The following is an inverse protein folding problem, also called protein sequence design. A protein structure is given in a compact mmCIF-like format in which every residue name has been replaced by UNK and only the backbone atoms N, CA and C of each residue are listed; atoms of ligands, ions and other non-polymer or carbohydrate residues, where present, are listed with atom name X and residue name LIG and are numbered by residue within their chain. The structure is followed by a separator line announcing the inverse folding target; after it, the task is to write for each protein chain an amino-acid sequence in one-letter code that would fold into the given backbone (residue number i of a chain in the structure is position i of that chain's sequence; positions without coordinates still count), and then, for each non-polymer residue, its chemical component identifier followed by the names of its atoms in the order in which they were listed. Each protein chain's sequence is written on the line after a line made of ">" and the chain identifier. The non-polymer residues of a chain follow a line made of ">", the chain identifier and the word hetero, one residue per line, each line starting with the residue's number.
data_IF_398512979493
#
_entry.id   IF_398512979493
#
_cell.length_a   1.000
_cell.length_b   1.000
_cell.length_c   1.000
_cell.angle_alpha   90.00
_cell.angle_beta   90.00
_cell.angle_gamma   90.00
#
_symmetry.space_group_name_H-M   'P 1'
#
loop_
_entity.id
_entity.type
_entity.pdbx_description
1 polymer ?
#
# COMPACT_ATOMS: atom_id res chain seq x y z
N UNK A 1 3.55 29.09 -28.80
CA UNK A 1 2.31 28.45 -27.74
C UNK A 1 2.66 28.70 -27.88
N UNK A 2 2.85 29.11 -27.66
CA UNK A 2 2.09 28.71 -27.40
C UNK A 2 1.80 28.04 -26.25
N UNK A 3 1.81 28.17 -26.13
CA UNK A 3 1.33 27.84 -26.00
C UNK A 3 1.11 27.56 -24.98
N UNK A 4 1.52 27.68 -25.38
CA UNK A 4 1.42 27.49 -24.83
C UNK A 4 1.31 26.74 -23.61
N UNK A 5 1.64 26.70 -23.52
CA UNK A 5 1.11 26.90 -22.96
C UNK A 5 1.09 26.77 -22.30
N UNK A 6 1.69 26.66 -21.94
CA UNK A 6 1.14 26.16 -21.43
C UNK A 6 1.10 26.26 -21.30
N UNK A 7 1.47 26.45 -21.17
CA UNK A 7 1.01 26.50 -20.20
C UNK A 7 0.73 26.07 -19.33
N UNK A 8 1.11 26.42 -19.32
CA UNK A 8 1.01 26.40 -18.63
C UNK A 8 1.27 25.68 -17.36
N UNK A 9 1.43 25.83 -17.69
CA UNK A 9 1.30 25.84 -16.60
C UNK A 9 2.25 26.37 -16.08
N UNK A 10 2.61 26.52 -16.29
CA UNK A 10 2.65 26.90 -15.25
C UNK A 10 3.31 26.82 -14.27
N UNK A 11 3.23 27.34 -14.18
CA UNK A 11 2.87 27.57 -13.19
C UNK A 11 3.01 26.72 -12.28
N UNK A 12 3.38 27.15 -12.39
CA UNK A 12 3.14 26.85 -11.23
C UNK A 12 3.13 26.51 -10.70
N UNK A 13 3.59 26.55 -10.60
CA UNK A 13 3.75 26.59 -10.20
C UNK A 13 4.19 26.14 -8.81
N UNK A 14 3.91 26.46 -9.19
CA UNK A 14 4.35 26.73 -8.19
C UNK A 14 4.75 25.83 -6.87
N UNK A 15 4.88 25.47 -6.80
CA UNK A 15 4.78 24.94 -6.11
C UNK A 15 4.26 23.18 -6.68
N UNK A 16 4.44 23.14 -7.07
CA UNK A 16 4.05 22.29 -8.49
C UNK A 16 5.06 20.89 -7.97
N UNK A 17 5.97 20.84 -7.47
CA UNK A 17 6.82 19.64 -7.34
C UNK A 17 5.76 19.30 -5.75
N UNK A 18 5.54 19.97 -5.20
CA UNK A 18 4.70 19.79 -3.92
C UNK A 18 3.76 18.78 -4.20
N UNK A 19 3.06 18.64 -5.52
CA UNK A 19 2.06 17.88 -5.68
C UNK A 19 2.20 16.60 -6.97
N UNK A 20 3.49 16.36 -6.56
CA UNK A 20 4.48 15.78 -7.63
C UNK A 20 4.49 13.86 -6.38
N UNK A 21 3.27 13.41 -6.21
CA UNK A 21 3.48 11.79 -5.95
C UNK A 21 3.93 10.89 -7.15
N UNK A 22 4.44 10.08 -6.58
CA UNK A 22 5.26 9.01 -7.92
C UNK A 22 4.78 7.88 -6.87
N UNK A 23 4.47 6.71 -7.75
CA UNK A 23 4.22 5.18 -7.58
C UNK A 23 5.06 4.47 -8.22
N UNK A 24 5.65 3.96 -8.07
CA UNK A 24 7.16 3.21 -8.77
C UNK A 24 7.54 1.90 -7.93
N UNK A 25 7.92 0.95 -8.36
CA UNK A 25 8.87 -0.19 -7.89
C UNK A 25 9.75 -0.12 -6.67
N UNK A 26 9.83 -0.67 -5.73
CA UNK A 26 9.94 -0.97 -4.08
C UNK A 26 11.55 -1.55 -4.75
N UNK A 27 12.57 -1.01 -4.96
CA UNK A 27 13.64 -1.96 -5.47
C UNK A 27 14.39 -2.56 -3.24
N UNK A 28 15.49 -3.23 -4.07
CA UNK A 28 16.42 -3.67 -3.19
C UNK A 28 16.87 -2.22 -1.87
N UNK A 29 17.34 -1.37 -2.72
CA UNK A 29 18.06 -0.30 -2.27
C UNK A 29 16.69 0.70 -1.25
N UNK A 30 15.94 0.03 -2.04
CA UNK A 30 14.76 1.12 -0.91
C UNK A 30 14.55 0.52 0.62
N UNK A 31 14.79 -0.40 0.76
CA UNK A 31 14.50 -1.29 1.95
C UNK A 31 14.61 -0.75 3.08
N UNK A 32 15.99 0.10 3.12
CA UNK A 32 16.17 0.52 4.70
C UNK A 32 15.28 1.62 4.90
N UNK A 33 14.96 2.91 3.90
CA UNK A 33 13.80 3.31 4.01
C UNK A 33 12.45 3.37 4.56
N UNK A 34 12.19 2.26 4.01
CA UNK A 34 11.04 1.05 3.86
C UNK A 34 10.87 0.63 5.28
N UNK A 35 11.90 -0.38 5.91
CA UNK A 35 12.05 -0.58 7.39
C UNK A 35 11.78 0.53 8.38
N UNK A 36 12.02 1.87 7.85
CA UNK A 36 11.80 3.03 9.01
C UNK A 36 10.39 3.30 9.27
N UNK A 37 9.94 3.17 8.20
CA UNK A 37 8.30 3.32 7.66
C UNK A 37 7.41 2.62 8.52
N UNK A 38 7.85 1.30 8.07
CA UNK A 38 7.35 0.05 8.99
C UNK A 38 7.07 0.13 10.35
N UNK A 39 8.58 0.20 11.02
CA UNK A 39 8.86 0.69 12.36
C UNK A 39 8.14 1.66 13.17
N UNK A 40 7.95 2.97 12.25
CA UNK A 40 6.77 4.10 12.53
C UNK A 40 5.15 4.10 12.49
N UNK A 41 4.95 3.10 11.26
CA UNK A 41 4.28 3.49 11.38
C UNK A 41 3.36 2.13 11.64
N UNK A 42 3.83 0.92 12.01
CA UNK A 42 3.08 -0.09 12.72
C UNK A 42 2.73 -0.42 14.29
N UNK A 43 2.26 -0.57 14.90
CA UNK A 43 2.51 -1.07 16.64
C UNK A 43 2.71 -2.13 17.06
N UNK A 44 2.77 -3.03 16.00
CA UNK A 44 3.25 -4.45 16.01
C UNK A 44 3.76 -4.82 14.56
N UNK A 45 5.25 -4.10 14.12
CA UNK A 45 5.93 -4.33 12.60
C UNK A 45 6.28 -6.23 12.75
N UNK A 46 6.53 -5.78 11.63
CA UNK A 46 7.12 -7.03 10.98
C UNK A 46 8.55 -7.07 11.70
N UNK A 47 8.95 -8.69 12.05
CA UNK A 47 10.27 -8.54 11.97
C UNK A 47 11.42 -8.21 10.93
N UNK A 48 12.68 -8.06 11.26
CA UNK A 48 13.50 -7.53 10.07
C UNK A 48 13.81 -8.52 9.18
N UNK A 49 13.63 -9.89 9.94
CA UNK A 49 14.16 -10.96 8.60
C UNK A 49 13.02 -11.08 7.46
N UNK A 50 11.49 -11.12 8.43
CA UNK A 50 10.18 -10.93 7.12
C UNK A 50 10.19 -10.46 6.69
N UNK A 51 10.88 -8.52 7.34
CA UNK A 51 10.38 -7.73 6.16
C UNK A 51 11.21 -7.39 5.43
N UNK A 52 12.59 -8.10 5.22
CA UNK A 52 13.81 -8.67 3.67
C UNK A 52 13.54 -9.29 3.51
N UNK A 53 12.76 -10.48 3.78
CA UNK A 53 12.31 -11.65 2.63
C UNK A 53 11.44 -11.95 2.20
N UNK A 54 10.75 -10.94 2.03
CA UNK A 54 9.71 -10.22 1.01
C UNK A 54 10.11 -9.72 -0.17
N UNK A 55 10.64 -10.08 -1.02
CA UNK A 55 11.08 -9.68 -1.99
C UNK A 55 11.08 -10.74 -3.54
N UNK A 56 11.42 -10.38 -4.31
CA UNK A 56 11.93 -11.46 -5.69
C UNK A 56 10.79 -11.40 -6.33
N UNK A 57 10.66 -12.32 -7.54
CA UNK A 57 10.13 -12.66 -9.11
C UNK A 57 8.57 -12.70 -8.65
N UNK A 58 7.95 -12.97 -7.31
CA UNK A 58 6.42 -13.28 -7.06
C UNK A 58 6.23 -11.73 -6.05
N UNK A 59 6.84 -10.95 -6.10
CA UNK A 59 6.27 -9.97 -5.33
C UNK A 59 5.77 -8.16 -6.65
N UNK A 60 5.21 -7.57 -6.17
CA UNK A 60 4.89 -6.66 -7.02
C UNK A 60 4.70 -5.75 -5.81
N UNK A 61 5.93 -5.21 -5.00
CA UNK A 61 6.18 -4.57 -4.34
C UNK A 61 6.59 -2.89 -4.62
N UNK A 62 5.28 -2.02 -4.34
CA UNK A 62 5.62 -0.79 -4.78
C UNK A 62 6.03 0.17 -3.62
N UNK A 63 6.38 1.76 -3.84
CA UNK A 63 6.68 2.66 -3.32
C UNK A 63 5.97 4.01 -3.80
N UNK A 64 5.43 4.71 -2.71
CA UNK A 64 4.60 6.06 -3.32
C UNK A 64 5.99 7.06 -2.38
N UNK A 65 6.30 7.70 -3.44
CA UNK A 65 7.54 8.87 -3.00
C UNK A 65 6.38 10.46 -3.39
N UNK A 66 6.68 11.02 -2.25
CA UNK A 66 6.25 12.44 -1.94
C UNK A 66 6.94 13.52 -1.14
N UNK A 67 7.04 14.60 -2.15
CA UNK A 67 7.93 15.45 -1.38
C UNK A 67 9.26 15.35 -1.96
N UNK A 68 9.66 14.57 -2.67
CA UNK A 68 10.95 13.61 -2.57
C UNK A 68 11.39 13.16 -1.63
N UNK A 69 10.92 12.39 -0.92
CA UNK A 69 10.20 11.09 0.36
C UNK A 69 9.33 9.94 -0.30
N UNK A 70 10.31 8.68 0.30
CA UNK A 70 9.48 7.59 0.68
C UNK A 70 8.39 7.91 1.56
N UNK A 71 6.86 8.19 0.96
CA UNK A 71 5.87 8.37 2.08
C UNK A 71 4.80 7.35 2.57
N UNK A 72 5.42 6.11 1.42
CA UNK A 72 4.33 4.83 2.06
C UNK A 72 5.02 3.65 0.63
N UNK A 73 4.69 2.21 1.20
CA UNK A 73 4.69 1.41 0.68
C UNK A 73 3.84 0.21 0.92
N UNK A 74 3.51 -0.84 -0.33
CA UNK A 74 3.14 -2.19 -0.11
C UNK A 74 3.85 -3.07 -0.89
N UNK A 75 3.64 -4.32 -0.01
CA UNK A 75 4.46 -5.33 -0.23
C UNK A 75 2.92 -6.25 -1.09
N UNK A 76 3.44 -7.10 -2.12
CA UNK A 76 2.00 -7.76 -2.40
C UNK A 76 2.36 -9.32 -3.33
N UNK A 77 2.83 -10.00 -2.70
CA UNK A 77 2.57 -11.58 -3.70
C UNK A 77 1.89 -11.49 -4.53
N UNK A 78 2.18 -11.97 -5.72
CA UNK A 78 1.47 -12.50 -7.16
C UNK A 78 1.85 -13.81 -7.46
N UNK A 79 0.83 -14.90 -7.15
CA UNK A 79 1.08 -15.99 -7.50
C UNK A 79 -0.19 -16.48 -8.52
N UNK A 80 0.40 -16.61 -9.61
CA UNK A 80 -0.45 -17.43 -10.69
C UNK A 80 -1.68 -15.96 -11.40
N UNK A 81 -3.06 -16.09 -11.00
CA UNK A 81 -4.01 -14.79 -11.10
C UNK A 81 -4.77 -14.28 -9.88
N UNK A 82 -3.96 -15.10 -8.67
CA UNK A 82 -4.24 -14.59 -7.64
C UNK A 82 -2.78 -13.63 -7.03
N UNK A 83 -3.78 -12.50 -6.24
CA UNK A 83 -2.89 -11.67 -5.38
C UNK A 83 -2.75 -11.99 -4.17
N UNK A 84 -1.94 -11.54 -3.17
CA UNK A 84 -2.10 -11.15 -1.59
C UNK A 84 -1.61 -9.77 -1.18
N UNK A 85 -2.23 -9.06 -0.56
CA UNK A 85 -1.25 -7.63 0.02
C UNK A 85 -0.84 -8.23 1.32
N UNK A 86 0.59 -8.30 1.36
CA UNK A 86 0.75 -8.51 2.84
C UNK A 86 1.34 -7.55 3.62
N UNK A 87 1.17 -6.50 3.39
CA UNK A 87 1.46 -5.10 4.19
C UNK A 87 1.34 -3.48 3.48
N UNK A 88 0.75 -2.67 4.14
CA UNK A 88 0.94 -1.37 3.58
C UNK A 88 0.96 -0.85 4.47
N UNK A 89 1.69 0.44 4.30
CA UNK A 89 2.24 1.40 5.45
C UNK A 89 2.55 2.92 5.02
N UNK A 90 1.56 3.84 5.42
CA UNK A 90 2.15 5.45 5.29
C UNK A 90 2.72 5.83 6.33
N UNK A 91 4.21 6.73 5.98
CA UNK A 91 4.67 7.32 6.95
C UNK A 91 3.62 8.12 7.99
N UNK A 92 4.33 8.18 9.37
CA UNK A 92 2.97 9.13 10.07
C UNK A 92 3.06 10.73 9.67
N UNK A 93 4.33 11.12 9.04
CA UNK A 93 4.36 12.49 8.36
C UNK A 93 3.68 12.85 7.54
N UNK A 94 3.27 11.37 6.60
CA UNK A 94 2.59 11.86 5.21
C UNK A 94 0.64 11.38 5.44
N UNK A 95 0.58 10.80 6.71
CA UNK A 95 -0.74 10.66 6.65
C UNK A 95 -1.65 11.43 7.15
N UNK A 96 -2.90 10.87 6.28
CA UNK A 96 -4.14 11.96 6.31
C UNK A 96 -4.40 12.82 4.83
N UNK A 97 -3.41 12.10 4.27
CA UNK A 97 -3.16 12.67 2.52
C UNK A 97 -3.73 11.91 1.58
N UNK A 98 -4.54 10.89 1.92
CA UNK A 98 -5.19 9.62 1.00
C UNK A 98 -4.07 9.00 -0.10
N UNK A 99 -3.04 9.03 0.72
CA UNK A 99 -1.65 7.94 -0.05
C UNK A 99 -1.83 6.67 0.09
N UNK A 100 -2.86 6.40 1.12
CA UNK A 100 -2.55 5.09 0.97
C UNK A 100 -4.40 4.35 0.15
N UNK A 101 -4.92 5.30 0.00
CA UNK A 101 -5.83 4.52 -1.44
C UNK A 101 -5.35 5.73 -2.41
N UNK A 102 -4.20 5.97 -2.78
CA UNK A 102 -4.08 6.42 -4.23
C UNK A 102 -3.01 5.17 -4.04
N UNK A 103 -2.48 4.60 -3.50
CA UNK A 103 -1.32 3.42 -3.98
C UNK A 103 -1.96 2.19 -3.86
N UNK A 104 -3.07 1.92 -2.90
CA UNK A 104 -3.94 0.88 -3.11
C UNK A 104 -4.54 1.17 -5.21
N UNK A 105 -5.25 2.18 -5.08
CA UNK A 105 -5.68 2.44 -6.49
C UNK A 105 -4.64 1.98 -7.47
N UNK A 106 -3.48 2.28 -7.29
CA UNK A 106 -2.43 2.05 -8.05
C UNK A 106 -2.59 0.74 -8.39
N UNK A 107 -2.10 0.21 -7.22
CA UNK A 107 -2.01 -1.57 -7.16
C UNK A 107 -2.84 -2.40 -7.86
N UNK A 108 -4.39 -2.32 -7.84
CA UNK A 108 -5.11 -2.85 -8.35
C UNK A 108 -4.87 -2.33 -9.49
N UNK A 109 -4.98 -1.36 -9.96
CA UNK A 109 -5.18 -1.23 -12.06
C UNK A 109 -3.56 -1.95 -12.45
N UNK A 110 -2.79 -2.41 -11.79
CA UNK A 110 -1.50 -2.73 -12.26
C UNK A 110 -1.79 -4.59 -12.17
N UNK A 111 -2.01 -5.11 -11.03
CA UNK A 111 -2.88 -6.16 -10.78
C UNK A 111 -3.95 -6.40 -11.91
N UNK A 112 -4.72 -5.48 -12.54
CA UNK A 112 -5.55 -5.93 -13.25
C UNK A 112 -5.20 -6.27 -14.53
N UNK A 113 -4.00 -5.26 -15.22
CA UNK A 113 -3.03 -5.34 -16.23
C UNK A 113 -2.32 -6.50 -16.31
N UNK A 114 -2.29 -7.33 -15.26
CA UNK A 114 -1.28 -8.37 -14.91
C UNK A 114 -2.04 -9.72 -15.20
N UNK A 115 -3.52 -9.38 -15.59
CA UNK A 115 -4.22 -10.31 -15.65
C UNK A 115 -4.78 -11.03 -14.29
N UNK A 116 -4.32 -10.60 -13.05
CA UNK A 116 -5.01 -11.26 -11.70
C UNK A 116 -6.34 -10.70 -11.41
N UNK A 117 -6.92 -11.85 -10.71
CA UNK A 117 -8.46 -12.28 -10.78
C UNK A 117 -9.11 -11.52 -9.17
N UNK A 118 -7.83 -11.79 -8.27
CA UNK A 118 -8.37 -11.02 -6.97
C UNK A 118 -7.55 -10.62 -5.98
N UNK A 119 -7.88 -10.20 -5.33
CA UNK A 119 -6.70 -9.23 -4.61
C UNK A 119 -7.13 -9.45 -2.96
N UNK A 120 -6.30 -10.14 -2.20
CA UNK A 120 -6.36 -10.43 -0.69
C UNK A 120 -5.61 -9.95 0.21
N UNK A 121 -5.94 -9.90 1.42
CA UNK A 121 -5.77 -9.30 2.71
C UNK A 121 -6.43 -9.39 3.71
N UNK A 122 -5.23 -9.37 4.94
CA UNK A 122 -5.64 -9.71 6.57
C UNK A 122 -5.51 -8.29 7.31
N UNK A 123 -6.56 -7.89 8.19
CA UNK A 123 -6.64 -6.63 8.80
C UNK A 123 -6.78 -6.93 9.88
N UNK A 124 -6.08 -6.43 11.19
CA UNK A 124 -6.93 -6.22 12.62
C UNK A 124 -8.39 -6.30 12.91
N UNK A 125 -9.18 -6.77 13.52
CA UNK A 125 -10.39 -6.64 13.61
C UNK A 125 -10.42 -5.10 14.67
N UNK A 126 -9.95 -4.37 14.83
CA UNK A 126 -9.70 -3.48 15.56
C UNK A 126 -9.29 -2.30 14.52
N UNK A 127 -8.73 -2.31 13.40
CA UNK A 127 -7.95 -1.55 12.49
C UNK A 127 -9.85 -0.52 12.04
N UNK A 128 -10.23 -0.38 11.95
CA UNK A 128 -11.95 0.29 11.95
C UNK A 128 -11.90 1.49 10.47
N UNK A 129 -10.53 2.08 10.48
CA UNK A 129 -9.82 3.05 8.96
C UNK A 129 -9.49 2.41 8.22
N UNK A 130 -9.09 1.35 7.93
CA UNK A 130 -7.83 0.51 7.42
C UNK A 130 -9.18 -0.23 6.58
N UNK A 131 -10.43 -0.83 7.41
CA UNK A 131 -11.16 -1.65 7.38
C UNK A 131 -12.67 -0.82 6.76
N UNK A 132 -12.46 0.23 6.96
CA UNK A 132 -13.78 1.43 5.67
C UNK A 132 -12.53 1.63 4.83
N UNK A 133 -11.44 1.67 4.67
CA UNK A 133 -10.93 1.88 3.35
C UNK A 133 -10.89 0.70 2.69
N UNK A 134 -10.39 -0.23 2.77
CA UNK A 134 -10.73 -1.53 2.13
C UNK A 134 -11.82 -1.51 1.24
N UNK A 135 -13.02 -1.75 2.27
CA UNK A 135 -14.21 -1.64 1.83
C UNK A 135 -14.99 -0.65 1.03
N UNK A 136 -14.64 0.60 1.11
CA UNK A 136 -14.53 1.70 0.29
C UNK A 136 -14.18 1.45 -1.43
N UNK A 137 -13.08 0.46 -1.31
CA UNK A 137 -12.38 -0.02 -2.67
C UNK A 137 -13.37 -0.99 -3.62
N UNK A 138 -13.94 -1.81 -2.49
CA UNK A 138 -14.74 -2.30 -2.89
C UNK A 138 -14.73 -4.12 -2.25
N UNK A 139 -13.72 -4.19 -1.54
CA UNK A 139 -12.97 -5.71 -1.00
C UNK A 139 -14.60 -5.87 0.04
N UNK A 140 -14.53 -7.00 -0.02
CA UNK A 140 -15.41 -7.54 0.96
C UNK A 140 -14.95 -9.03 1.89
N UNK A 141 -15.31 -9.09 3.08
CA UNK A 141 -15.38 -9.63 4.37
C UNK A 141 -15.10 -11.33 3.35
N UNK A 142 -14.32 -12.28 3.89
CA UNK A 142 -14.43 -13.47 3.11
C UNK A 142 -14.48 -14.11 4.66
N UNK A 143 -13.81 -14.05 5.29
CA UNK A 143 -13.56 -15.10 6.73
C UNK A 143 -13.09 -14.12 7.70
N UNK A 144 -13.20 -14.95 8.65
CA UNK A 144 -12.23 -14.31 10.31
C UNK A 144 -11.47 -15.32 10.93
N UNK A 145 -10.47 -14.92 10.83
CA UNK A 145 -9.59 -15.81 11.60
C UNK A 145 -9.31 -15.38 13.13
N UNK A 146 -9.53 -16.17 14.19
CA UNK A 146 -10.14 -16.06 15.50
C UNK A 146 -8.28 -16.05 16.59
N UNK A 147 -8.54 -14.83 17.26
CA UNK A 147 -7.23 -15.02 18.13
C UNK A 147 -5.95 -14.89 17.25
N UNK A 148 -5.75 -14.23 16.20
CA UNK A 148 -4.50 -14.77 15.51
C UNK A 148 -3.73 -13.43 15.06
N UNK A 149 -4.17 -11.99 16.06
CA UNK A 149 -2.73 -11.08 15.67
C UNK A 149 -2.66 -10.50 17.88
N UNK A 150 -1.23 -10.79 17.48
CA UNK A 150 -1.18 -10.52 19.47
C UNK A 150 -1.52 -8.97 19.35
N UNK A 151 -1.80 -8.75 20.86
CA UNK A 151 -2.29 -7.69 21.01
C UNK A 151 -1.51 -7.13 22.44
N UNK A 152 -1.44 -6.27 23.44
CA UNK A 152 -0.94 -5.65 24.70
C UNK A 152 -1.81 -6.75 25.36
N UNK A 153 -3.27 -6.93 25.51
CA UNK A 153 -3.70 -7.56 26.29
C UNK A 153 -3.93 -9.09 25.99
N UNK A 154 -3.73 -9.40 24.84
CA UNK A 154 -3.70 -10.97 24.26
C UNK A 154 -3.56 -11.28 22.66
N UNK A 155 -5.24 -11.74 22.10
CA UNK A 155 -4.88 -11.50 20.82
C UNK A 155 -6.29 -10.84 20.59
N UNK A 156 -6.04 -10.34 19.07
CA UNK A 156 -7.46 -9.98 18.50
C UNK A 156 -7.42 -10.73 17.03
N UNK A 157 -8.60 -10.81 16.10
CA UNK A 157 -9.33 -11.51 15.65
C UNK A 157 -8.49 -10.64 14.15
N UNK A 158 -7.98 -11.31 12.85
CA UNK A 158 -7.74 -10.96 11.96
C UNK A 158 -9.11 -11.41 11.22
N UNK A 159 -9.10 -10.15 10.07
CA UNK A 159 -10.73 -9.90 9.19
C UNK A 159 -9.83 -10.46 8.02
N UNK A 160 -9.96 -11.72 6.90
CA UNK A 160 -9.90 -11.67 6.04
C UNK A 160 -10.67 -10.99 4.53
N UNK A 161 -10.24 -10.38 3.68
CA UNK A 161 -10.85 -9.45 2.93
C UNK A 161 -10.41 -9.92 1.37
N UNK A 162 -11.79 -9.60 0.76
CA UNK A 162 -11.16 -10.29 -1.02
C UNK A 162 -11.60 -9.07 -2.09
N UNK A 163 -10.75 -8.48 -2.83
CA UNK A 163 -11.35 -7.93 -4.14
C UNK A 163 -11.58 -8.54 -5.20
N UNK A 164 -12.56 -8.35 -5.61
CA UNK A 164 -12.23 -9.42 -7.15
C UNK A 164 -11.89 -8.12 -8.39
N UNK A 165 -11.36 -8.72 -9.05
CA UNK A 165 -10.60 -7.48 -9.87
C UNK A 165 -11.02 -7.19 -11.05
N UNK A 166 -11.11 -8.79 -11.54
CA UNK A 166 -11.70 -9.08 -12.88
C UNK A 166 -12.50 -10.12 -13.11
N UNK A 167 -12.86 -9.76 -14.29
CA UNK A 167 -14.69 -10.55 -14.58
C UNK A 167 -14.45 -11.71 -15.73
#
# INVERSE_FOLDING_TARGET
>A
MNSGQTRRHAPHYGNKSANMNTISILSTTDLPAAWQIEQRAHAFPWSEKTFFGNQGERYLNLKLTADDRMAAFAITQVVLDEATLFNIAVDPDFQRRGLGRMLLEHLIDELETRGVVTLWLEVRASNAAAIALYESLGFNEATIRRNYYPTAQGHEDAIIMALPISM
#
